data_IF_219135123903
#
_entry.id   IF_219135123903
#
_cell.length_a   1.000
_cell.length_b   1.000
_cell.length_c   1.000
_cell.angle_alpha   90.00
_cell.angle_beta   90.00
_cell.angle_gamma   90.00
#
_symmetry.space_group_name_H-M   'P 1'
#
loop_
_entity.id
_entity.type
_entity.pdbx_description
1 polymer ?
#
# COMPACT_ATOMS: atom_id res chain seq x y z
N UNK A 1 -29.82 20.44 16.67
CA UNK A 1 -28.21 20.03 16.29
C UNK A 1 -27.61 21.04 16.13
N UNK A 2 -26.44 20.37 17.13
CA UNK A 2 -25.15 21.37 16.92
C UNK A 2 -23.97 21.67 15.77
N UNK A 3 -23.73 22.33 15.45
CA UNK A 3 -22.85 22.83 14.01
C UNK A 3 -21.44 21.55 14.10
N UNK A 4 -21.20 21.38 15.04
CA UNK A 4 -20.38 20.29 14.80
C UNK A 4 -20.93 18.89 14.92
N UNK A 5 -22.28 18.73 14.93
CA UNK A 5 -22.98 16.94 14.36
C UNK A 5 -23.50 17.59 12.91
N UNK A 6 -23.56 18.62 12.76
CA UNK A 6 -24.20 18.77 11.14
C UNK A 6 -22.67 18.63 10.59
N UNK A 7 -21.34 19.18 10.64
CA UNK A 7 -20.44 18.99 9.99
C UNK A 7 -20.20 18.01 9.70
N UNK A 8 -19.98 16.95 10.76
CA UNK A 8 -19.70 15.64 10.62
C UNK A 8 -20.59 14.81 9.84
N UNK A 9 -21.90 14.67 9.90
CA UNK A 9 -22.72 14.05 8.93
C UNK A 9 -22.33 14.62 7.27
N UNK A 10 -22.39 15.74 7.22
CA UNK A 10 -21.99 16.10 6.12
C UNK A 10 -20.75 16.09 4.97
N UNK A 11 -19.92 15.96 5.56
CA UNK A 11 -18.40 15.38 5.39
C UNK A 11 -18.89 13.91 5.25
N UNK A 12 -19.31 12.93 6.35
CA UNK A 12 -19.53 11.60 5.95
C UNK A 12 -20.32 10.97 5.15
N UNK A 13 -21.38 11.83 4.49
CA UNK A 13 -21.90 12.05 3.40
C UNK A 13 -21.29 12.22 2.03
N UNK A 14 -20.57 13.39 2.18
CA UNK A 14 -19.40 13.67 0.91
C UNK A 14 -18.83 12.63 1.07
N UNK A 15 -18.01 11.80 1.85
CA UNK A 15 -16.88 11.25 1.91
C UNK A 15 -17.41 9.84 1.31
N UNK A 16 -18.65 9.66 1.65
CA UNK A 16 -19.47 8.48 0.98
C UNK A 16 -19.83 8.20 -0.15
N UNK A 17 -20.15 9.81 -0.83
CA UNK A 17 -20.49 10.16 -2.13
C UNK A 17 -19.27 9.95 -2.71
N UNK A 18 -18.13 10.38 -2.41
CA UNK A 18 -16.45 10.04 -2.88
C UNK A 18 -15.95 8.67 -3.61
N UNK A 19 -16.09 8.07 -2.46
CA UNK A 19 -16.09 6.44 -2.30
C UNK A 19 -16.85 5.58 -3.27
N UNK A 20 -18.08 6.02 -3.75
CA UNK A 20 -18.87 5.39 -4.53
C UNK A 20 -18.36 6.07 -5.79
N UNK A 21 -18.24 7.50 -6.24
CA UNK A 21 -18.60 7.84 -7.35
C UNK A 21 -17.27 8.14 -8.23
N UNK A 22 -16.09 7.97 -6.75
CA UNK A 22 -14.79 8.64 -7.30
C UNK A 22 -14.51 10.22 -7.39
N UNK A 23 -13.02 10.05 -6.69
CA UNK A 23 -13.25 12.15 -6.98
C UNK A 23 -12.81 12.43 -8.03
N UNK A 24 -13.13 13.47 -8.93
CA UNK A 24 -12.55 13.97 -9.83
C UNK A 24 -11.82 15.76 -9.36
N UNK A 25 -10.98 15.90 -10.22
CA UNK A 25 -10.40 16.87 -10.41
C UNK A 25 -11.12 18.07 -10.08
N UNK A 26 -10.92 19.00 -8.98
CA UNK A 26 -11.63 20.26 -8.79
C UNK A 26 -13.28 20.04 -8.06
N UNK A 27 -13.62 18.45 -7.85
CA UNK A 27 -14.48 18.37 -7.15
C UNK A 27 -16.01 19.34 -7.45
N UNK A 28 -15.51 19.77 -8.52
CA UNK A 28 -17.12 20.22 -9.20
C UNK A 28 -17.99 19.59 -9.59
N UNK A 29 -18.05 18.16 -9.08
CA UNK A 29 -19.16 17.25 -9.96
C UNK A 29 -20.19 16.93 -8.35
N UNK A 30 -19.57 17.33 -6.94
CA UNK A 30 -20.31 17.28 -5.31
C UNK A 30 -20.73 18.42 -5.52
N UNK A 31 -22.18 18.25 -5.32
CA UNK A 31 -23.12 19.00 -5.58
C UNK A 31 -23.57 19.05 -3.88
N UNK A 32 -23.75 20.41 -3.79
CA UNK A 32 -23.47 21.35 -2.22
C UNK A 32 -25.25 20.40 -1.20
N UNK A 33 -26.06 21.26 -2.82
CA UNK A 33 -27.78 20.69 -2.13
C UNK A 33 -27.63 18.69 -1.66
N UNK A 34 -27.43 18.48 -2.97
CA UNK A 34 -27.33 16.53 -2.92
C UNK A 34 -26.67 15.70 -1.76
N UNK A 35 -25.66 16.70 -0.84
CA UNK A 35 -24.74 16.28 0.15
C UNK A 35 -25.71 16.59 1.48
N UNK A 36 -26.07 17.81 1.42
CA UNK A 36 -27.05 18.48 2.43
C UNK A 36 -28.70 17.13 2.25
N UNK A 37 -29.01 16.65 1.02
CA UNK A 37 -30.14 15.59 1.37
C UNK A 37 -29.72 14.24 2.03
N UNK A 38 -28.41 13.88 1.43
CA UNK A 38 -27.87 12.78 1.66
C UNK A 38 -27.39 12.70 3.39
N UNK A 39 -27.12 13.59 3.69
CA UNK A 39 -26.33 14.04 5.49
C UNK A 39 -27.84 14.12 6.44
N UNK A 40 -29.12 14.59 5.63
CA UNK A 40 -30.46 14.59 6.24
C UNK A 40 -30.16 15.57 7.36
N UNK A 41 -29.79 16.78 6.69
CA UNK A 41 -29.32 17.91 7.54
C UNK A 41 -30.57 18.97 7.14
N UNK A 42 -30.67 19.81 8.34
CA UNK A 42 -31.42 21.32 7.84
C UNK A 42 -30.17 22.32 6.99
N UNK A 43 -30.92 22.81 5.71
CA UNK A 43 -30.25 24.04 5.05
C UNK A 43 -29.82 24.76 5.69
N UNK A 44 -30.45 25.24 7.04
CA UNK A 44 -30.54 26.30 7.66
C UNK A 44 -29.23 26.47 8.87
N UNK A 45 -28.95 24.79 9.37
CA UNK A 45 -27.60 24.59 10.06
C UNK A 45 -26.55 24.74 9.12
N UNK A 46 -26.74 24.09 7.86
CA UNK A 46 -25.69 24.07 6.78
C UNK A 46 -25.01 25.44 6.22
N UNK A 47 -26.36 26.69 6.03
CA UNK A 47 -25.61 27.51 5.29
C UNK A 47 -25.16 28.81 6.70
N UNK A 48 -25.41 28.07 7.96
CA UNK A 48 -24.94 28.75 9.46
C UNK A 48 -23.11 28.20 9.36
N UNK A 49 -23.41 27.04 8.84
CA UNK A 49 -21.73 26.88 9.35
C UNK A 49 -20.72 26.80 8.18
N UNK A 50 -21.29 27.01 7.18
CA UNK A 50 -20.78 27.16 5.73
C UNK A 50 -21.48 28.29 4.60
N UNK A 51 -21.44 29.36 5.06
CA UNK A 51 -21.86 30.12 4.22
C UNK A 51 -22.25 30.19 2.93
N UNK A 52 -20.89 29.40 2.46
CA UNK A 52 -20.10 29.46 1.07
C UNK A 52 -19.90 28.02 0.53
N UNK A 53 -19.89 27.32 -0.87
CA UNK A 53 -19.53 26.16 -1.02
C UNK A 53 -17.95 25.51 -0.97
N UNK A 54 -16.78 26.78 -1.14
CA UNK A 54 -15.64 26.43 -1.33
C UNK A 54 -15.77 26.55 0.42
N UNK A 55 -15.94 27.11 1.08
CA UNK A 55 -15.41 26.44 3.00
C UNK A 55 -16.38 25.34 2.98
N UNK A 56 -17.13 24.46 2.42
CA UNK A 56 -17.42 23.28 2.73
C UNK A 56 -16.37 22.59 2.06
N UNK A 57 -15.75 23.01 0.86
CA UNK A 57 -15.42 21.90 -0.20
C UNK A 57 -13.79 22.22 0.54
N UNK A 58 -13.00 23.21 1.37
CA UNK A 58 -12.23 23.27 2.33
C UNK A 58 -11.89 22.42 3.56
N UNK A 59 -13.24 22.04 4.09
CA UNK A 59 -13.01 21.11 5.08
C UNK A 59 -13.17 19.35 4.30
N UNK A 60 -14.00 19.74 3.36
CA UNK A 60 -14.18 18.13 2.97
C UNK A 60 -12.43 17.61 2.38
N UNK A 61 -12.14 18.47 1.63
CA UNK A 61 -10.66 18.34 1.15
C UNK A 61 -9.53 18.44 2.02
N UNK A 62 -9.73 18.98 3.37
CA UNK A 62 -8.91 18.36 4.79
C UNK A 62 -9.45 16.88 5.19
N UNK A 63 -10.30 16.44 5.02
CA UNK A 63 -11.08 15.44 5.64
C UNK A 63 -10.28 14.38 4.05
N UNK A 64 -10.66 14.58 3.42
CA UNK A 64 -9.69 13.67 2.38
C UNK A 64 -8.36 13.59 2.61
N UNK A 65 -7.50 14.39 2.62
CA UNK A 65 -6.14 14.51 2.84
C UNK A 65 -6.10 13.41 3.97
N UNK A 66 -6.67 13.83 5.05
CA UNK A 66 -6.40 12.65 6.88
C UNK A 66 -6.89 11.83 5.91
N UNK A 67 -7.74 11.19 5.46
CA UNK A 67 -8.08 10.09 5.46
C UNK A 67 -7.45 9.13 4.17
N UNK A 68 -6.75 10.28 3.31
CA UNK A 68 -6.10 9.48 2.15
C UNK A 68 -4.91 8.51 2.18
N UNK A 69 -4.80 7.74 3.23
CA UNK A 69 -4.46 6.31 2.82
C UNK A 69 -4.50 5.23 3.49
N UNK A 70 -5.70 4.10 2.50
CA UNK A 70 -6.30 3.47 3.13
C UNK A 70 -5.94 1.94 2.12
N UNK A 71 -5.77 2.25 0.89
CA UNK A 71 -5.24 0.71 0.35
C UNK A 71 -4.30 0.01 0.84
N UNK A 72 -3.12 0.43 1.52
CA UNK A 72 -2.39 -0.53 2.11
C UNK A 72 -2.89 -1.62 3.16
N UNK A 73 -3.41 -1.49 3.94
CA UNK A 73 -3.64 -2.40 4.90
C UNK A 73 -4.36 -3.83 4.20
N UNK A 74 -5.16 -4.10 3.52
CA UNK A 74 -5.75 -4.97 2.74
C UNK A 74 -5.06 -5.41 1.86
N UNK A 75 -4.14 -4.71 1.17
CA UNK A 75 -2.71 -5.31 0.60
C UNK A 75 -1.72 -6.24 1.35
N UNK A 76 -1.66 -5.43 2.44
CA UNK A 76 -0.51 -6.20 4.01
C UNK A 76 -1.00 -7.29 3.88
N UNK A 77 -2.28 -8.01 4.44
CA UNK A 77 -2.83 -9.30 4.64
C UNK A 77 -3.13 -10.11 3.51
N UNK A 78 -3.17 -9.91 2.47
CA UNK A 78 -3.15 -10.50 1.25
C UNK A 78 -1.72 -10.92 0.88
N UNK A 79 -0.61 -9.84 0.68
CA UNK A 79 0.97 -10.43 0.70
C UNK A 79 1.26 -11.11 1.11
N UNK A 80 0.51 -11.18 3.58
CA UNK A 80 1.56 -12.02 3.92
C UNK A 80 0.86 -13.34 3.64
N UNK A 81 -0.38 -13.86 3.38
CA UNK A 81 -0.91 -15.37 3.16
C UNK A 81 0.00 -15.71 1.62
N UNK A 82 0.17 -14.37 0.31
CA UNK A 82 0.80 -15.00 -0.65
C UNK A 82 2.26 -15.54 -0.68
N UNK A 83 2.77 -15.02 0.43
CA UNK A 83 4.22 -14.96 1.37
C UNK A 83 4.02 -16.25 1.79
N UNK A 84 3.24 -16.66 2.88
CA UNK A 84 2.95 -17.88 3.33
C UNK A 84 2.97 -19.45 2.19
N UNK A 85 1.97 -18.96 1.53
CA UNK A 85 1.72 -19.99 0.62
C UNK A 85 2.96 -20.31 -0.41
N UNK A 86 4.11 -19.07 -0.75
CA UNK A 86 5.17 -19.47 -1.43
C UNK A 86 6.22 -20.05 -0.62
N UNK A 87 6.44 -20.00 0.97
CA UNK A 87 7.20 -20.51 1.53
C UNK A 87 6.58 -21.81 1.57
N UNK A 88 5.54 -22.07 1.90
CA UNK A 88 4.83 -23.67 2.22
C UNK A 88 5.55 -24.53 1.00
N UNK A 89 4.93 -24.03 0.18
CA UNK A 89 5.25 -24.97 -1.62
C UNK A 89 7.09 -25.02 -1.75
N UNK A 90 7.84 -24.25 -0.87
CA UNK A 90 9.41 -23.84 -1.44
C UNK A 90 10.46 -23.95 0.09
N UNK A 91 9.38 -24.86 1.26
CA UNK A 91 9.84 -24.59 2.25
C UNK A 91 10.91 -25.77 2.81
N UNK A 92 11.43 -26.35 1.77
CA UNK A 92 12.49 -27.36 1.29
C UNK A 92 14.02 -26.53 1.21
N UNK A 93 13.77 -25.24 0.46
CA UNK A 93 14.69 -24.62 -0.17
C UNK A 93 15.37 -24.08 0.62
N UNK A 94 14.90 -23.62 1.67
CA UNK A 94 15.80 -23.08 3.05
C UNK A 94 16.94 -23.71 3.48
N UNK A 95 16.89 -25.32 3.54
CA UNK A 95 18.35 -25.96 3.74
C UNK A 95 19.76 -25.50 2.92
N UNK A 96 19.71 -24.56 2.14
CA UNK A 96 20.58 -24.29 1.09
C UNK A 96 21.02 -22.45 1.15
N UNK A 97 22.13 -21.88 1.06
CA UNK A 97 21.92 -20.21 0.78
C UNK A 97 21.57 -20.28 -0.58
N UNK A 98 21.90 -20.87 -1.52
CA UNK A 98 21.16 -20.34 -2.68
C UNK A 98 19.65 -20.58 -3.27
N UNK A 99 18.74 -21.70 -2.14
CA UNK A 99 17.37 -22.11 -2.18
C UNK A 99 16.80 -20.95 -1.43
N UNK A 100 17.30 -20.10 0.02
CA UNK A 100 17.02 -18.94 0.01
C UNK A 100 16.83 -18.00 -0.01
N UNK A 101 18.27 -17.52 -1.21
CA UNK A 101 17.92 -16.59 -2.11
C UNK A 101 17.12 -17.05 -3.20
N UNK A 102 16.80 -17.75 -3.96
CA UNK A 102 15.65 -18.32 -4.85
C UNK A 102 14.11 -18.14 -4.14
N UNK A 103 14.56 -18.53 -2.63
CA UNK A 103 12.77 -18.01 -2.25
C UNK A 103 12.49 -16.89 -2.03
N UNK A 104 13.91 -15.92 -1.88
CA UNK A 104 13.54 -14.52 -1.31
C UNK A 104 13.24 -13.76 -3.03
N UNK A 105 13.94 -14.08 -3.46
CA UNK A 105 13.58 -13.76 -5.13
C UNK A 105 12.21 -13.72 -5.94
N UNK A 106 11.82 -15.01 -5.35
CA UNK A 106 10.47 -15.43 -5.72
C UNK A 106 9.52 -14.50 -5.01
N UNK A 107 9.65 -14.59 -3.57
CA UNK A 107 8.36 -13.59 -2.74
C UNK A 107 8.56 -12.50 -3.42
N UNK A 108 9.85 -11.41 -3.63
CA UNK A 108 9.71 -9.90 -4.53
C UNK A 108 8.75 -9.81 -5.50
N UNK A 109 8.86 -11.40 -6.51
CA UNK A 109 8.52 -10.98 -7.61
C UNK A 109 6.49 -11.37 -8.01
N UNK A 110 6.45 -12.35 -6.83
CA UNK A 110 4.84 -12.37 -6.60
C UNK A 110 4.42 -11.57 -5.81
N UNK A 111 5.16 -11.19 -4.87
CA UNK A 111 4.22 -9.50 -3.95
C UNK A 111 4.26 -8.62 -4.59
N UNK A 112 5.25 -8.29 -5.40
CA UNK A 112 5.25 -6.72 -6.37
C UNK A 112 3.90 -7.30 -7.17
N UNK A 113 4.01 -8.00 -8.02
CA UNK A 113 2.64 -8.18 -8.88
C UNK A 113 1.58 -8.06 -7.80
N UNK A 114 1.59 -8.98 -6.92
CA UNK A 114 0.21 -8.97 -5.95
C UNK A 114 -0.16 -7.52 -5.54
N UNK A 115 0.56 -6.63 -5.01
CA UNK A 115 0.61 -5.44 -4.41
C UNK A 115 0.43 -4.50 -5.50
N UNK A 116 0.62 -4.45 -6.73
CA UNK A 116 0.22 -3.64 -8.16
C UNK A 116 -0.97 -3.87 -8.58
N UNK A 117 -1.83 -5.11 -8.64
CA UNK A 117 -2.57 -5.52 -9.29
C UNK A 117 -3.78 -4.70 -7.73
N UNK A 118 -3.76 -5.41 -6.63
CA UNK A 118 -4.41 -4.72 -5.64
C UNK A 118 -4.28 -2.71 -4.86
N UNK A 119 -3.40 -2.43 -5.43
CA UNK A 119 -3.61 -0.80 -5.73
C UNK A 119 -4.06 -0.14 -7.31
N UNK A 120 -3.50 -0.97 -8.37
CA UNK A 120 -4.32 -0.82 -9.35
C UNK A 120 -6.13 -0.41 -8.87
N UNK A 121 -6.64 -2.12 -8.47
CA UNK A 121 -8.05 -1.92 -8.56
C UNK A 121 -8.38 -1.11 -7.66
N UNK A 122 -7.74 -0.73 -6.32
CA UNK A 122 -8.27 0.43 -5.22
C UNK A 122 -8.93 1.45 -5.42
N UNK A 123 -10.47 1.84 -4.82
CA UNK A 123 -10.90 3.28 -5.23
C UNK A 123 -10.19 3.83 -4.05
N UNK A 124 -9.96 3.78 -3.05
CA UNK A 124 -9.27 4.75 -2.42
C UNK A 124 -7.96 5.44 -2.88
N UNK A 125 -7.50 4.29 -3.64
CA UNK A 125 -5.98 4.30 -4.17
C UNK A 125 -6.26 6.13 -5.67
N UNK A 126 -7.04 5.35 -6.36
CA UNK A 126 -7.78 6.59 -7.21
C UNK A 126 -8.35 7.83 -6.76
N UNK A 127 -8.61 7.66 -5.81
CA UNK A 127 -9.09 9.16 -4.88
C UNK A 127 -8.10 9.72 -4.45
N UNK A 128 -6.88 8.93 -3.56
CA UNK A 128 -5.85 9.51 -3.27
C UNK A 128 -4.77 10.06 -4.92
N UNK A 129 -4.84 9.72 -5.49
CA UNK A 129 -4.73 10.28 -6.94
C UNK A 129 -4.98 10.99 -7.81
N UNK A 130 -6.34 11.31 -7.25
CA UNK A 130 -7.07 12.17 -7.74
C UNK A 130 -6.96 13.87 -6.55
N UNK A 131 -6.88 13.11 -5.60
CA UNK A 131 -6.29 14.45 -4.26
C UNK A 131 -5.31 15.08 -4.31
N UNK A 132 -4.31 14.17 -5.16
CA UNK A 132 -2.71 15.16 -5.38
C UNK A 132 -3.23 15.77 -6.74
N UNK A 133 -3.63 15.27 -7.88
CA UNK A 133 -4.22 16.16 -8.71
C UNK A 133 -4.58 17.48 -8.67
N UNK A 134 -5.82 17.40 -7.77
CA UNK A 134 -6.34 18.75 -7.09
C UNK A 134 -5.55 19.27 -6.48
N UNK A 135 -4.63 18.83 -5.55
CA UNK A 135 -3.59 19.72 -4.57
C UNK A 135 -3.03 20.52 -5.54
N UNK A 136 -2.40 19.61 -6.96
CA UNK A 136 -1.92 20.44 -7.56
C UNK A 136 -2.45 21.72 -8.34
N UNK A 137 -3.74 21.87 -8.44
CA UNK A 137 -4.62 23.13 -9.13
C UNK A 137 -5.16 23.84 -7.89
N UNK A 138 -4.74 23.85 -6.81
CA UNK A 138 -5.11 24.57 -5.62
C UNK A 138 -4.01 25.80 -5.48
N UNK A 139 -4.63 27.10 -5.32
CA UNK A 139 -4.14 28.41 -5.67
C UNK A 139 -3.04 28.41 -4.07
N UNK A 140 -2.16 29.55 -4.56
CA UNK A 140 -1.26 29.49 -3.15
C UNK A 140 -1.88 30.38 -1.37
N UNK A 141 -2.04 29.54 -0.40
CA UNK A 141 -2.70 30.18 0.22
C UNK A 141 -2.73 29.15 1.64
N UNK A 142 -3.83 29.31 2.49
CA UNK A 142 -3.75 28.33 3.80
C UNK A 142 -4.33 27.42 3.61
N UNK A 143 -5.44 27.29 2.53
CA UNK A 143 -5.58 26.32 2.66
C UNK A 143 -5.13 24.96 1.99
N UNK A 144 -3.95 25.22 0.53
CA UNK A 144 -2.81 24.52 0.19
C UNK A 144 -1.98 24.05 1.07
N UNK A 145 -1.35 25.07 1.75
CA UNK A 145 -0.43 24.49 3.24
C UNK A 145 -0.96 23.82 3.64
N UNK A 146 -2.64 23.62 4.63
CA UNK A 146 -3.01 22.61 5.12
C UNK A 146 -3.29 21.33 4.68
N UNK A 147 -3.77 21.27 3.37
CA UNK A 147 -3.75 20.26 2.23
C UNK A 147 -2.36 19.83 1.81
N UNK A 148 -1.31 20.28 2.14
CA UNK A 148 0.30 20.05 1.49
C UNK A 148 0.60 18.70 2.81
N UNK A 149 0.09 19.74 4.22
CA UNK A 149 1.10 18.97 5.43
C UNK A 149 -0.03 17.67 5.69
N UNK A 150 -1.17 18.00 5.02
CA UNK A 150 -2.15 16.74 5.69
C UNK A 150 -1.83 15.61 4.76
N UNK A 151 -1.31 15.97 3.63
CA UNK A 151 -0.50 14.78 2.44
C UNK A 151 0.50 14.12 3.33
N UNK A 152 1.19 15.35 3.61
CA UNK A 152 2.60 14.83 3.83
C UNK A 152 2.46 13.83 5.17
N UNK A 153 1.93 14.10 5.93
CA UNK A 153 1.30 13.33 7.19
C UNK A 153 0.86 11.51 6.87
N UNK A 154 0.04 12.00 5.45
CA UNK A 154 -0.24 10.58 5.33
C UNK A 154 0.44 10.03 4.80
N UNK A 155 1.14 10.41 3.63
CA UNK A 155 2.31 9.93 2.99
C UNK A 155 3.47 9.60 4.00
N UNK A 156 3.98 10.26 4.86
CA UNK A 156 4.61 9.73 5.98
C UNK A 156 4.61 8.55 6.92
N UNK A 157 2.90 8.10 7.23
CA UNK A 157 2.29 6.82 7.85
C UNK A 157 2.12 5.74 6.73
N UNK A 158 2.07 6.27 5.48
CA UNK A 158 2.26 5.06 4.71
C UNK A 158 3.80 4.65 4.19
N UNK A 159 4.95 4.69 4.31
CA UNK A 159 6.39 5.09 4.16
C UNK A 159 6.34 4.30 5.53
N UNK A 160 5.70 4.57 6.45
CA UNK A 160 6.55 4.26 7.77
C UNK A 160 6.03 2.79 7.81
N UNK A 161 4.81 2.05 7.15
CA UNK A 161 4.15 0.92 7.48
C UNK A 161 4.94 -0.14 6.73
N UNK A 162 5.09 0.63 5.15
CA UNK A 162 6.19 -0.02 4.23
C UNK A 162 7.06 -0.48 4.91
N UNK A 163 7.73 0.41 4.60
CA UNK A 163 8.94 0.17 6.02
C UNK A 163 9.52 -0.70 6.91
N UNK A 164 8.52 -0.70 7.86
CA UNK A 164 8.06 -1.85 8.77
C UNK A 164 7.88 -3.90 8.24
N UNK A 165 7.33 -3.61 7.26
CA UNK A 165 6.74 -4.84 6.08
C UNK A 165 8.36 -5.38 5.52
N UNK A 166 8.90 -4.20 5.23
CA UNK A 166 10.27 -4.63 4.41
C UNK A 166 10.81 -5.25 5.68
N UNK A 167 11.16 -4.25 6.41
CA UNK A 167 12.12 -4.87 7.54
C UNK A 167 11.71 -5.81 8.18
N UNK A 168 10.66 -6.05 8.38
CA UNK A 168 10.20 -7.52 9.01
C UNK A 168 10.66 -8.57 8.17
N UNK A 169 10.38 -8.51 6.90
CA UNK A 169 10.39 -9.80 6.50
C UNK A 169 12.11 -9.95 5.84
N UNK A 170 12.87 -8.61 5.28
CA UNK A 170 14.08 -9.01 5.25
C UNK A 170 15.01 -9.78 6.52
N UNK A 171 14.60 -8.83 7.46
CA UNK A 171 15.05 -9.90 8.72
C UNK A 171 14.95 -10.93 9.18
N UNK A 172 13.96 -11.28 8.83
CA UNK A 172 13.23 -13.00 8.99
C UNK A 172 14.30 -13.68 7.93
N UNK A 173 14.28 -13.79 6.48
CA UNK A 173 15.07 -14.07 5.80
C UNK A 173 16.27 -14.13 5.64
N UNK A 174 17.33 -13.19 6.75
CA UNK A 174 18.46 -13.17 6.89
C UNK A 174 19.07 -12.62 5.84
N UNK A 175 18.38 -10.99 5.53
CA UNK A 175 18.89 -10.03 5.24
C UNK A 175 18.99 -8.87 5.91
N UNK A 176 20.13 -7.84 5.75
CA UNK A 176 20.70 -6.59 6.16
C UNK A 176 20.59 -5.37 5.48
N UNK A 177 20.55 -4.04 5.95
CA UNK A 177 20.67 -2.92 5.09
C UNK A 177 22.40 -3.39 4.80
N UNK A 178 22.76 -3.14 3.11
CA UNK A 178 23.84 -3.05 3.16
C UNK A 178 25.05 -1.75 3.07
N UNK A 179 25.75 -2.28 4.38
CA UNK A 179 27.08 -1.58 4.94
C UNK A 179 27.02 -0.48 3.39
N UNK A 180 27.38 0.93 3.96
CA UNK A 180 27.75 2.38 3.04
C UNK A 180 26.73 2.65 1.84
N UNK A 181 25.82 2.05 1.79
CA UNK A 181 24.53 2.48 0.88
C UNK A 181 24.03 3.85 1.38
N UNK A 182 23.82 4.06 2.01
CA UNK A 182 23.21 5.21 2.88
C UNK A 182 21.87 4.44 3.15
N UNK A 183 21.73 3.59 2.36
CA UNK A 183 20.25 2.86 2.69
C UNK A 183 19.60 2.67 3.98
N UNK A 184 18.33 3.01 3.87
CA UNK A 184 17.54 2.87 5.28
C UNK A 184 15.66 2.23 4.53
N UNK A 185 15.26 1.60 5.46
CA UNK A 185 13.73 0.45 5.25
C UNK A 185 12.80 2.42 4.86
N UNK A 186 12.93 2.83 5.44
CA UNK A 186 12.01 3.93 4.88
C UNK A 186 12.16 4.90 3.53
N UNK A 187 13.64 4.58 3.08
CA UNK A 187 13.98 4.94 2.17
C UNK A 187 13.44 3.81 0.88
N UNK A 188 13.90 2.96 0.97
CA UNK A 188 13.81 1.66 0.50
C UNK A 188 11.63 1.65 0.03
N UNK A 189 10.71 2.24 1.20
CA UNK A 189 9.95 1.86 0.94
C UNK A 189 9.27 3.46 0.10
N UNK A 190 9.96 4.39 0.30
CA UNK A 190 9.73 5.83 -0.30
C UNK A 190 9.87 5.71 -2.12
N UNK A 191 11.00 4.38 -2.44
CA UNK A 191 11.41 4.28 -3.27
C UNK A 191 10.41 3.80 -4.33
N UNK A 192 10.24 2.17 -3.73
CA UNK A 192 9.49 0.73 -4.22
C UNK A 192 7.80 2.09 -4.12
N UNK A 193 7.67 2.68 -3.13
CA UNK A 193 5.94 3.46 -3.28
C UNK A 193 6.01 4.61 -4.34
N UNK A 194 7.32 5.41 -5.12
CA UNK A 194 7.46 6.19 -5.92
C UNK A 194 7.31 5.32 -7.47
N UNK A 195 7.38 4.11 -7.26
CA UNK A 195 7.99 3.26 -8.27
C UNK A 195 6.26 3.18 -9.01
N UNK A 196 6.10 2.36 -7.51
CA UNK A 196 4.45 1.57 -7.65
C UNK A 196 3.53 2.82 -8.13
N UNK A 197 3.39 4.26 -8.01
CA UNK A 197 2.83 5.14 -8.36
C UNK A 197 2.61 5.70 -9.57
N UNK A 198 4.14 5.18 -10.08
CA UNK A 198 4.42 5.66 -11.55
C UNK A 198 3.78 4.59 -12.49
N UNK A 199 4.08 3.32 -11.76
CA UNK A 199 3.52 1.98 -13.04
C UNK A 199 2.19 2.64 -13.06
N UNK A 200 1.70 2.08 -11.53
CA UNK A 200 -0.40 2.68 -11.90
C UNK A 200 -0.50 3.50 -12.42
N UNK A 201 -0.14 5.05 -12.39
CA UNK A 201 -0.28 6.18 -13.26
C UNK A 201 -0.61 5.33 -15.07
N UNK A 202 0.47 5.07 -14.98
CA UNK A 202 1.27 4.49 -16.28
C UNK A 202 -0.29 3.53 -16.35
N UNK A 203 -0.65 2.56 -15.77
CA UNK A 203 -1.42 1.88 -15.97
C UNK A 203 -2.85 2.02 -16.49
N UNK A 204 -3.06 3.18 -16.49
CA UNK A 204 -4.83 3.98 -16.70
C UNK A 204 -4.41 4.23 -18.03
N UNK A 205 -3.57 4.18 -18.79
CA UNK A 205 -3.15 4.79 -19.86
C UNK A 205 -2.80 3.56 -20.94
N UNK A 206 -1.81 2.71 -20.81
CA UNK A 206 -1.48 1.24 -20.98
C UNK A 206 -1.84 0.14 -20.16
N UNK A 207 -2.89 -0.81 -19.89
CA UNK A 207 -3.65 -1.49 -19.28
C UNK A 207 -2.73 -2.46 -19.28
N UNK A 208 -1.92 -3.01 -20.62
CA UNK A 208 -0.79 -4.32 -20.85
C UNK A 208 -0.07 -4.48 -19.97
N UNK A 209 0.65 -2.71 -19.29
CA UNK A 209 1.62 -2.85 -18.19
C UNK A 209 1.08 -3.84 -16.99
N UNK A 210 0.08 -4.39 -16.51
CA UNK A 210 -0.25 -4.92 -15.48
C UNK A 210 0.12 -6.53 -16.01
N UNK A 211 -0.03 -7.07 -17.12
CA UNK A 211 0.02 -8.47 -17.49
C UNK A 211 1.35 -8.28 -18.18
N UNK A 212 2.15 -7.33 -18.27
CA UNK A 212 3.25 -7.48 -19.19
C UNK A 212 4.51 -8.13 -18.45
N UNK A 213 4.93 -9.08 -18.67
CA UNK A 213 6.43 -10.18 -18.50
C UNK A 213 7.27 -9.70 -19.02
N UNK A 214 8.49 -9.83 -18.32
CA UNK A 214 9.43 -9.98 -19.12
C UNK A 214 10.85 -11.03 -18.54
N UNK A 215 11.29 -12.14 -19.50
CA UNK A 215 12.02 -12.88 -19.12
C UNK A 215 13.70 -12.39 -18.38
N UNK A 216 13.87 -12.92 -17.07
CA UNK A 216 14.86 -11.97 -16.60
C UNK A 216 15.19 -12.66 -15.20
N UNK A 217 16.52 -12.33 -14.76
CA UNK A 217 16.85 -12.83 -13.33
C UNK A 217 17.75 -11.96 -12.88
N UNK A 218 17.15 -10.61 -12.28
CA UNK A 218 17.64 -9.46 -11.80
C UNK A 218 18.33 -9.86 -10.49
N UNK A 219 17.90 -10.76 -9.27
CA UNK A 219 18.99 -11.34 -8.25
C UNK A 219 19.97 -11.95 -8.25
N UNK A 220 20.11 -12.71 -9.87
CA UNK A 220 21.26 -13.69 -9.76
C UNK A 220 20.39 -14.60 -9.17
N UNK A 221 19.59 -15.28 -9.36
CA UNK A 221 18.92 -16.87 -8.86
C UNK A 221 19.28 -17.86 -9.70
N UNK A 222 18.99 -18.79 -9.07
CA UNK A 222 18.94 -19.96 -9.83
C UNK A 222 18.65 -20.38 -11.40
N UNK A 223 17.72 -19.72 -11.85
CA UNK A 223 17.12 -19.31 -13.22
C UNK A 223 16.42 -18.47 -12.94
N UNK A 224 16.49 -17.87 -14.61
CA UNK A 224 15.35 -17.08 -14.91
C UNK A 224 14.34 -16.91 -15.11
N UNK A 225 12.98 -16.33 -14.78
CA UNK A 225 12.24 -15.91 -14.34
C UNK A 225 11.05 -14.91 -15.85
N UNK A 226 9.65 -14.97 -15.86
CA UNK A 226 9.05 -14.06 -16.26
C UNK A 226 8.76 -13.25 -14.59
N UNK A 227 8.69 -11.97 -15.15
CA UNK A 227 8.91 -10.95 -14.20
C UNK A 227 8.05 -9.58 -14.65
N UNK A 228 6.87 -8.95 -13.43
CA UNK A 228 6.19 -8.49 -13.86
C UNK A 228 7.39 -6.89 -14.13
N UNK A 229 6.92 -5.74 -14.30
CA UNK A 229 7.99 -4.72 -14.33
C UNK A 229 8.30 -3.99 -12.91
N UNK A 230 7.20 -4.19 -11.69
CA UNK A 230 7.03 -3.62 -10.87
C UNK A 230 8.27 -4.46 -9.96
N UNK A 231 8.13 -6.38 -10.05
CA UNK A 231 9.05 -6.70 -10.05
C UNK A 231 10.51 -6.40 -10.03
N UNK A 232 10.33 -6.33 -11.12
CA UNK A 232 12.10 -5.97 -11.65
C UNK A 232 12.34 -4.80 -10.89
N UNK A 233 12.03 -3.40 -10.72
CA UNK A 233 12.16 -2.63 -9.56
C UNK A 233 12.17 -2.94 -8.20
N UNK A 234 11.40 -3.47 -7.69
CA UNK A 234 11.36 -4.15 -6.62
C UNK A 234 12.75 -4.86 -6.24
N UNK A 235 13.29 -5.72 -7.34
CA UNK A 235 14.68 -6.57 -7.53
C UNK A 235 15.48 -5.68 -7.27
N UNK A 236 15.74 -4.54 -7.93
CA UNK A 236 16.54 -3.68 -8.07
C UNK A 236 16.69 -2.63 -6.74
N UNK A 237 15.84 -2.14 -6.17
CA UNK A 237 15.71 -1.65 -5.09
C UNK A 237 16.56 -2.83 -4.12
N UNK A 238 15.78 -3.73 -4.01
CA UNK A 238 16.61 -4.84 -2.88
C UNK A 238 17.93 -4.82 -3.22
N UNK A 239 18.72 -5.21 -4.42
CA UNK A 239 19.84 -5.41 -4.51
C UNK A 239 20.95 -4.43 -4.32
N UNK A 240 20.57 -3.18 -4.14
CA UNK A 240 20.94 -2.05 -4.02
C UNK A 240 21.33 -1.98 -2.25
N UNK A 241 20.34 -1.73 -1.94
CA UNK A 241 20.05 -1.50 -0.35
C UNK A 241 20.32 -2.87 0.66
N UNK A 242 19.88 -4.16 0.14
CA UNK A 242 19.67 -5.03 1.26
C UNK A 242 20.81 -6.09 0.72
N UNK A 243 21.65 -6.95 1.39
CA UNK A 243 22.73 -8.07 1.16
C UNK A 243 22.38 -9.05 1.96
N UNK A 244 22.16 -10.46 2.16
CA UNK A 244 22.60 -11.56 3.10
C UNK A 244 23.12 -11.34 4.30
N UNK A 245 22.99 -11.45 5.32
CA UNK A 245 23.31 -10.95 6.43
C UNK A 245 24.75 -12.19 6.75
N UNK A 246 25.52 -11.96 7.21
CA UNK A 246 26.27 -12.61 7.10
C UNK A 246 26.15 -13.80 8.66
N UNK A 247 26.05 -12.48 10.04
CA UNK A 247 25.84 -13.36 11.34
C UNK A 247 24.50 -14.04 11.18
N UNK A 248 23.72 -14.39 10.48
CA UNK A 248 22.76 -14.45 10.31
C UNK A 248 22.84 -16.64 10.06
N UNK A 249 22.41 -17.28 11.45
CA UNK A 249 22.15 -18.82 11.16
C UNK A 249 20.92 -19.08 11.13
N UNK A 250 20.93 -19.97 10.32
CA UNK A 250 19.40 -20.46 9.89
C UNK A 250 19.27 -22.05 10.72
N UNK A 251 18.74 -21.71 11.83
CA UNK A 251 18.07 -23.46 12.38
C UNK A 251 17.20 -23.15 12.34
N UNK A 252 16.50 -24.18 13.07
CA UNK A 252 14.86 -24.56 13.28
C UNK A 252 14.22 -23.69 14.26
N UNK A 253 14.72 -22.89 14.96
CA UNK A 253 14.00 -22.16 15.32
C UNK A 253 13.75 -21.04 14.53
N UNK A 254 14.51 -20.33 13.72
CA UNK A 254 14.45 -19.22 12.44
C UNK A 254 13.21 -19.55 11.47
N UNK A 255 13.35 -20.80 11.33
CA UNK A 255 12.63 -21.36 10.21
C UNK A 255 11.24 -21.77 10.84
N UNK A 256 10.87 -21.86 12.03
CA UNK A 256 9.48 -21.75 12.72
C UNK A 256 9.51 -20.21 12.89
N UNK A 257 9.91 -19.51 13.60
CA UNK A 257 9.34 -17.77 13.45
C UNK A 257 9.30 -17.48 12.35
N UNK A 258 10.21 -17.56 11.16
CA UNK A 258 9.69 -17.90 9.84
C UNK A 258 7.95 -18.30 9.00
N UNK A 259 7.79 -19.50 9.66
CA UNK A 259 6.51 -19.75 9.25
C UNK A 259 5.40 -19.29 10.04
N UNK A 260 5.32 -18.98 11.66
CA UNK A 260 4.52 -18.23 12.00
C UNK A 260 4.70 -16.73 11.75
N UNK A 261 5.79 -15.73 11.43
CA UNK A 261 5.48 -14.63 10.82
C UNK A 261 4.48 -14.99 9.31
N UNK A 262 5.02 -15.67 8.86
CA UNK A 262 3.60 -15.75 7.26
C UNK A 262 2.48 -16.21 7.19
N UNK A 263 1.96 -16.89 8.85
CA UNK A 263 0.81 -16.93 9.57
C UNK A 263 0.84 -18.60 8.92
N UNK A 264 1.71 -19.57 8.80
CA UNK A 264 2.03 -20.69 8.63
C UNK A 264 2.74 -21.49 9.93
N UNK A 265 1.33 -21.62 10.84
CA UNK A 265 1.31 -22.19 12.32
C UNK A 265 1.01 -23.45 12.18
N UNK A 266 1.73 -24.11 12.67
CA UNK A 266 1.80 -26.02 12.52
C UNK A 266 0.48 -26.43 12.71
N UNK A 267 -0.36 -26.30 12.12
CA UNK A 267 -1.89 -27.49 12.06
C UNK A 267 -0.88 -28.84 12.09
N UNK A 268 -0.04 -29.58 13.33
CA UNK A 268 -0.53 -30.90 12.85
C UNK A 268 -0.75 -30.76 14.50
N UNK A 269 -2.06 -31.29 14.60
CA UNK A 269 -1.95 -32.43 15.52
C UNK A 269 -3.74 -33.15 15.16
N UNK A 270 -3.66 -33.97 14.68
CA UNK A 270 -4.65 -35.21 15.17
C UNK A 270 -6.53 -35.20 13.90
N UNK A 271 -6.13 -35.81 12.88
CA UNK A 271 -7.14 -36.61 12.41
C UNK A 271 -7.03 -38.00 12.88
N UNK A 272 -7.89 -37.56 14.12
CA UNK A 272 -8.36 -38.84 14.85
C UNK A 272 -8.92 -39.25 14.14
N UNK A 273 -9.03 -40.96 13.58
CA UNK A 273 -10.31 -41.88 12.76
C UNK A 273 -10.85 -42.54 13.92
N UNK A 274 -12.62 -42.35 13.28
CA UNK A 274 -13.36 -42.73 13.98
C UNK A 274 -13.35 -43.89 13.56
N UNK A 275 -13.09 -44.89 14.15
CA UNK A 275 -13.49 -46.28 14.20
C UNK A 275 -14.66 -46.34 13.75
N UNK A 276 -15.18 -47.59 13.07
CA UNK A 276 -16.38 -47.81 12.25
C UNK A 276 -16.07 -49.08 11.05
#
# INVERSE_FOLDING_TARGET
>A
MSDQETQRRMLDAALAMVHQNGLTVGLDHISFEDVIHQAGVSRTAVYRRWPYKDLFFSDLLRELAQGAAPAAAVAEEATMRLLGSVLAGRAAELASPQGRHDLVTEMLRVSASSDFEAIHDSAEWRTYLALQATFMSLPDGHLRDDVQAALARSEARFVDRVARGWEQIATAMGYRLRPDSGGSFPLIATLAGATMRGLVLMALSDPELLTRRVPANPTAAGAAADWPLIGLAAAGIAGTFLEPDPDVVWDGERVTALRALLGQDATGHATAEPDR
#
